data_IF_915265206723
#
_entry.id   IF_915265206723
#
_cell.length_a   1.000
_cell.length_b   1.000
_cell.length_c   1.000
_cell.angle_alpha   90.00
_cell.angle_beta   90.00
_cell.angle_gamma   90.00
#
_symmetry.space_group_name_H-M   'P 1'
#
loop_
_entity.id
_entity.type
_entity.pdbx_description
1 polymer ?
#
# COMPACT_ATOMS: atom_id res chain seq x y z
N UNK A 1 -24.90 -2.95 3.63
CA UNK A 1 -25.18 -4.47 3.01
C UNK A 1 -24.21 -5.02 1.85
N UNK A 2 -23.94 -3.49 0.49
CA UNK A 2 -23.61 -3.73 -0.74
C UNK A 2 -22.50 -3.57 -0.89
N UNK A 3 -21.83 -3.46 -0.16
CA UNK A 3 -20.71 -2.92 0.08
C UNK A 3 -19.92 -4.30 0.59
N UNK A 4 -20.10 -5.08 1.90
CA UNK A 4 -19.76 -5.94 2.04
C UNK A 4 -20.05 -7.26 0.80
N UNK A 5 -20.67 -7.08 0.03
CA UNK A 5 -21.10 -8.19 -1.38
C UNK A 5 -19.50 -8.01 -2.19
N UNK A 6 -19.16 -7.07 -2.45
CA UNK A 6 -18.42 -6.51 -3.64
C UNK A 6 -16.93 -6.97 -2.98
N UNK A 7 -16.92 -6.38 -1.13
CA UNK A 7 -15.68 -6.73 -0.54
C UNK A 7 -15.06 -8.86 -0.84
N UNK A 8 -16.49 -9.50 -0.53
CA UNK A 8 -16.44 -10.96 -0.22
C UNK A 8 -16.18 -11.61 -1.52
N UNK A 9 -16.94 -10.85 -2.93
CA UNK A 9 -16.37 -11.36 -4.07
C UNK A 9 -15.04 -10.74 -4.58
N UNK A 10 -14.26 -9.82 -4.04
CA UNK A 10 -12.69 -9.69 -4.32
C UNK A 10 -12.32 -10.85 -3.48
N UNK A 11 -12.38 -11.07 -2.35
CA UNK A 11 -12.03 -12.21 -1.37
C UNK A 11 -12.38 -13.65 -1.66
N UNK A 12 -13.20 -14.02 -2.58
CA UNK A 12 -12.94 -14.79 -3.34
C UNK A 12 -12.06 -15.26 -4.72
N UNK A 13 -11.74 -14.11 -5.24
CA UNK A 13 -10.93 -14.46 -5.94
C UNK A 13 -9.60 -14.48 -6.00
N UNK A 14 -9.31 -13.42 -4.73
CA UNK A 14 -7.92 -14.12 -3.77
C UNK A 14 -7.84 -15.34 -3.19
N UNK A 15 -8.95 -16.12 -3.28
CA UNK A 15 -8.60 -17.70 -2.74
C UNK A 15 -8.36 -18.94 -3.17
N UNK A 16 -8.09 -18.07 -4.98
CA UNK A 16 -7.74 -18.77 -6.22
C UNK A 16 -6.67 -18.79 -6.56
N UNK A 17 -6.03 -17.44 -6.82
CA UNK A 17 -5.02 -17.05 -6.99
C UNK A 17 -3.38 -17.54 -5.92
N UNK A 18 -3.38 -18.61 -5.55
CA UNK A 18 -1.86 -18.81 -4.84
C UNK A 18 -0.95 -18.37 -5.33
N UNK A 19 -0.67 -19.12 -6.82
CA UNK A 19 0.50 -18.52 -6.99
C UNK A 19 0.74 -17.13 -7.04
N UNK A 20 -0.03 -16.39 -7.98
CA UNK A 20 0.19 -14.66 -7.82
C UNK A 20 0.80 -14.32 -6.91
N UNK A 21 -0.02 -14.20 -4.94
CA UNK A 21 0.45 -14.35 -3.85
C UNK A 21 1.89 -14.60 -3.39
N UNK A 22 2.59 -15.90 -3.96
CA UNK A 22 4.00 -16.25 -3.93
C UNK A 22 4.54 -15.45 -4.89
N UNK A 23 4.03 -15.57 -5.68
CA UNK A 23 5.29 -14.26 -6.99
C UNK A 23 5.56 -12.75 -6.16
N UNK A 24 4.11 -12.62 -5.75
CA UNK A 24 4.61 -11.07 -5.58
C UNK A 24 5.15 -11.39 -3.89
N UNK A 25 5.76 -12.07 -3.35
CA UNK A 25 6.21 -12.11 -2.35
C UNK A 25 8.03 -12.20 -2.28
N UNK A 26 8.46 -12.65 -3.82
CA UNK A 26 9.72 -12.45 -4.33
C UNK A 26 10.36 -11.03 -4.21
N UNK A 27 9.74 -9.81 -4.33
CA UNK A 27 10.15 -8.82 -4.36
C UNK A 27 10.69 -8.40 -3.07
N UNK A 28 9.52 -8.18 -2.28
CA UNK A 28 9.81 -7.74 -1.03
C UNK A 28 11.13 -8.70 -0.16
N UNK A 29 10.52 -9.87 -0.40
CA UNK A 29 11.93 -10.76 -0.09
C UNK A 29 13.11 -10.51 -0.60
N UNK A 30 13.03 -10.46 -2.06
CA UNK A 30 14.67 -10.02 -2.27
C UNK A 30 15.10 -8.40 -1.54
N UNK A 31 14.18 -7.67 -1.01
CA UNK A 31 14.45 -6.27 -0.39
C UNK A 31 14.79 -6.71 0.49
N UNK A 32 14.34 -7.50 1.48
CA UNK A 32 14.78 -7.83 2.57
C UNK A 32 16.03 -8.35 2.68
N UNK A 33 16.40 -10.00 2.23
CA UNK A 33 17.63 -10.51 1.63
C UNK A 33 18.89 -10.07 1.44
N UNK A 34 18.09 -9.02 0.21
CA UNK A 34 19.49 -8.23 -0.25
C UNK A 34 20.03 -7.00 0.66
N UNK A 35 19.02 -5.99 0.43
CA UNK A 35 19.34 -4.69 1.01
C UNK A 35 19.54 -5.05 2.61
N UNK A 36 17.98 -5.96 3.32
CA UNK A 36 18.22 -5.68 4.58
C UNK A 36 19.44 -6.52 5.08
N UNK A 37 20.05 -7.62 4.90
CA UNK A 37 21.50 -8.12 5.46
C UNK A 37 22.49 -7.44 4.67
N UNK A 38 22.58 -6.92 3.61
CA UNK A 38 24.09 -6.30 2.84
C UNK A 38 24.02 -4.98 3.91
N UNK A 39 23.24 -3.92 4.08
CA UNK A 39 23.14 -2.94 4.63
C UNK A 39 23.46 -2.59 6.01
N UNK A 40 22.85 -3.73 7.00
CA UNK A 40 22.94 -4.41 8.53
C UNK A 40 24.74 -4.77 8.50
N UNK A 41 25.21 -5.27 7.80
CA UNK A 41 26.39 -5.96 7.85
C UNK A 41 27.23 -4.77 7.83
N UNK A 42 27.10 -4.08 6.78
CA UNK A 42 27.75 -2.81 6.48
C UNK A 42 27.63 -1.64 7.58
N UNK A 43 26.34 -1.41 8.16
CA UNK A 43 26.88 -0.43 9.51
C UNK A 43 26.70 0.78 8.90
N UNK A 44 26.40 1.05 7.50
CA UNK A 44 26.36 2.27 6.78
C UNK A 44 25.32 3.16 7.21
N UNK A 45 24.26 2.83 7.30
CA UNK A 45 23.01 3.61 8.19
C UNK A 45 22.95 3.41 9.44
N UNK A 46 23.16 4.76 10.24
CA UNK A 46 22.95 4.84 12.05
C UNK A 46 21.33 4.97 11.67
N UNK A 47 20.82 3.54 11.92
CA UNK A 47 19.36 3.52 11.91
C UNK A 47 18.88 3.61 13.79
N UNK A 48 20.21 3.90 14.70
CA UNK A 48 20.30 4.05 16.39
C UNK A 48 20.24 2.56 16.91
N UNK A 49 19.51 2.14 17.79
CA UNK A 49 19.69 0.88 18.47
C UNK A 49 19.00 -0.39 17.89
N UNK A 50 18.40 0.27 16.33
CA UNK A 50 17.52 -0.87 15.84
C UNK A 50 18.07 -1.23 14.63
N UNK A 51 18.38 -2.82 14.05
CA UNK A 51 19.13 -3.40 13.59
C UNK A 51 18.66 -2.97 11.92
N UNK A 52 19.14 -2.59 11.13
CA UNK A 52 18.54 -1.97 9.64
C UNK A 52 17.85 -2.97 9.23
N UNK A 53 17.72 -4.22 9.04
CA UNK A 53 16.77 -5.18 8.88
C UNK A 53 15.20 -4.93 9.33
N UNK A 54 15.11 -4.96 10.75
CA UNK A 54 14.38 -4.35 11.75
C UNK A 54 13.70 -2.81 11.24
N UNK A 55 14.41 -2.23 10.87
CA UNK A 55 14.00 -1.00 10.40
C UNK A 55 13.18 -1.08 9.30
N UNK A 56 14.05 -1.79 7.75
CA UNK A 56 13.77 -2.01 6.86
C UNK A 56 12.04 -2.63 6.58
N UNK A 57 11.87 -3.53 7.31
CA UNK A 57 10.97 -4.26 7.31
C UNK A 57 9.16 -3.79 7.28
N UNK A 58 9.30 -2.99 7.77
CA UNK A 58 7.94 -2.00 7.89
C UNK A 58 7.95 -1.12 6.79
N UNK A 59 9.23 -0.52 6.07
CA UNK A 59 8.91 -0.05 5.17
C UNK A 59 8.09 -0.34 3.77
N UNK A 60 9.19 -1.77 3.37
CA UNK A 60 8.85 -3.13 2.65
C UNK A 60 7.40 -3.60 2.75
N UNK A 61 6.60 -3.58 3.47
CA UNK A 61 5.27 -3.98 3.99
C UNK A 61 4.61 -3.01 3.68
N UNK A 62 4.89 -1.23 3.32
CA UNK A 62 4.34 0.01 3.23
C UNK A 62 4.67 -0.36 1.47
N UNK A 63 5.51 -0.37 1.01
CA UNK A 63 6.09 -0.39 -0.27
C UNK A 63 5.03 -1.43 -1.19
N UNK A 64 5.11 -2.06 -0.15
CA UNK A 64 4.15 -3.77 -0.82
C UNK A 64 3.18 -3.11 -1.37
N UNK A 65 2.44 -2.95 -0.03
CA UNK A 65 1.12 -2.25 -0.16
C UNK A 65 0.73 -1.08 -1.54
N UNK A 66 1.84 -0.20 -1.59
CA UNK A 66 2.19 0.43 -2.19
C UNK A 66 1.89 0.17 -4.12
N UNK A 67 2.49 -1.09 -4.50
CA UNK A 67 3.37 -1.83 -5.73
C UNK A 67 1.68 -2.37 -5.53
N UNK A 68 0.79 -2.88 -4.88
CA UNK A 68 -0.20 -3.95 -5.17
C UNK A 68 -1.11 -2.89 -5.87
N UNK A 69 -1.61 -1.92 -4.98
CA UNK A 69 -2.66 -0.65 -4.87
C UNK A 69 -2.64 -0.25 -6.69
N UNK A 70 -1.46 -0.11 -7.04
CA UNK A 70 -1.59 0.63 -8.53
C UNK A 70 -2.22 -0.14 -9.24
N UNK A 71 -1.68 -1.33 -9.32
CA UNK A 71 -2.52 -2.30 -10.31
C UNK A 71 -3.87 -2.35 -10.36
N UNK A 72 -4.99 -1.45 -9.55
CA UNK A 72 -6.17 -1.41 -9.41
C UNK A 72 -6.92 -0.37 -10.10
N UNK A 73 -6.22 0.50 -11.03
CA UNK A 73 -6.56 1.55 -11.67
C UNK A 73 -6.09 0.74 -12.99
N UNK A 74 -5.03 -0.13 -13.56
CA UNK A 74 -5.28 -0.81 -14.77
C UNK A 74 -5.94 -1.92 -14.90
N UNK A 75 -6.93 -2.23 -13.34
CA UNK A 75 -7.88 -3.14 -13.66
C UNK A 75 -9.21 -2.50 -13.73
N UNK A 76 -9.01 -1.41 -13.78
CA UNK A 76 -10.29 -0.49 -13.33
C UNK A 76 -10.50 -0.37 -15.41
N UNK A 77 -9.16 0.54 -15.96
CA UNK A 77 -9.62 0.38 -17.32
C UNK A 77 -9.92 -0.90 -17.92
N UNK A 78 -9.26 -1.99 -17.19
CA UNK A 78 -10.10 -3.26 -18.23
C UNK A 78 -11.22 -3.64 -17.86
N UNK A 79 -11.85 -3.60 -16.45
CA UNK A 79 -13.14 -3.70 -16.47
C UNK A 79 -14.25 -2.75 -17.23
N UNK A 80 -13.62 -1.60 -17.35
CA UNK A 80 -13.80 -0.65 -18.87
C UNK A 80 -14.59 -1.54 -20.52
N UNK A 81 -12.94 -1.65 -20.84
CA UNK A 81 -12.71 -2.15 -22.07
C UNK A 81 -13.96 -3.81 -22.37
N UNK A 82 -13.94 -4.26 -21.13
CA UNK A 82 -14.68 -5.72 -20.89
C UNK A 82 -16.16 -5.47 -20.88
N UNK A 83 -16.65 -4.09 -21.18
CA UNK A 83 -18.24 -3.77 -20.78
C UNK A 83 -18.85 -3.79 -19.19
N UNK A 84 -17.42 -4.74 -17.97
CA UNK A 84 -17.89 -4.95 -17.06
C UNK A 84 -18.58 -3.68 -15.93
N UNK A 85 -17.65 -2.56 -16.51
CA UNK A 85 -18.28 -1.12 -15.67
C UNK A 85 -19.21 -0.58 -16.32
N UNK A 86 -19.50 -0.79 -17.58
CA UNK A 86 -20.61 -0.25 -17.89
C UNK A 86 -22.02 -0.98 -16.93
N UNK A 87 -21.90 -2.12 -17.15
CA UNK A 87 -23.11 -3.36 -16.55
C UNK A 87 -23.53 -2.73 -14.79
N UNK A 88 -22.36 -2.57 -14.44
CA UNK A 88 -21.99 -2.50 -12.47
C UNK A 88 -22.64 -0.85 -12.25
N UNK A 89 -22.56 0.22 -13.58
CA UNK A 89 -23.04 1.24 -13.41
C UNK A 89 -24.66 1.95 -13.65
N UNK A 90 -25.17 0.79 -14.79
CA UNK A 90 -26.53 0.20 -14.48
C UNK A 90 -27.48 -0.49 -13.02
N UNK A 91 -26.72 -1.00 -12.15
CA UNK A 91 -27.30 -0.68 -10.93
C UNK A 91 -27.36 0.18 -10.29
N UNK A 92 -28.14 0.34 -9.14
CA UNK A 92 -28.59 1.25 -8.26
C UNK A 92 -27.32 1.20 -6.83
N UNK A 93 -25.84 0.69 -7.46
CA UNK A 93 -24.88 1.13 -6.58
C UNK A 93 -24.42 1.89 -6.86
N UNK A 94 -24.12 3.33 -5.97
CA UNK A 94 -23.41 4.60 -5.95
C UNK A 94 -21.41 4.07 -6.35
N UNK A 95 -21.03 4.45 -7.49
CA UNK A 95 -19.86 4.52 -8.20
C UNK A 95 -18.88 3.94 -6.69
N UNK A 96 -19.37 5.03 -5.54
CA UNK A 96 -18.57 4.58 -4.58
C UNK A 96 -18.35 3.80 -3.62
N UNK A 97 -19.41 2.74 -3.70
CA UNK A 97 -19.54 1.58 -3.57
C UNK A 97 -18.27 0.48 -4.41
N UNK A 98 -18.19 0.62 -5.58
CA UNK A 98 -17.25 0.13 -6.42
C UNK A 98 -16.00 0.12 -5.91
N UNK A 99 -15.59 1.67 -6.28
CA UNK A 99 -14.50 2.05 -5.50
C UNK A 99 -14.03 1.78 -3.70
N UNK A 100 -14.79 1.97 -3.40
CA UNK A 100 -14.56 1.14 -1.71
C UNK A 100 -14.32 -0.31 -1.87
N UNK A 101 -15.19 -0.99 -2.57
CA UNK A 101 -15.17 -2.70 -2.63
C UNK A 101 -13.59 -2.86 -3.36
N UNK A 102 -13.20 -2.34 -4.40
CA UNK A 102 -11.62 -2.15 -5.24
C UNK A 102 -10.44 -1.98 -4.06
N UNK A 103 -10.88 -0.66 -3.08
CA UNK A 103 -9.86 -0.21 -2.17
C UNK A 103 -9.78 -1.24 -1.08
N UNK A 104 -10.88 -1.31 -0.60
CA UNK A 104 -10.63 -3.09 0.09
C UNK A 104 -9.82 -4.35 -0.10
N UNK A 105 -10.16 -4.25 -1.40
CA UNK A 105 -9.56 -5.67 -1.69
C UNK A 105 -8.52 -5.30 -2.09
N UNK A 106 -7.57 -4.32 -2.76
CA UNK A 106 -6.45 -3.81 -2.22
C UNK A 106 -5.39 -4.04 -0.86
N UNK A 107 -6.26 -3.74 -0.06
CA UNK A 107 -6.31 -3.80 1.52
C UNK A 107 -5.98 -5.52 2.19
N UNK A 108 -6.81 -5.76 1.40
CA UNK A 108 -6.58 -7.50 2.25
C UNK A 108 -5.71 -8.01 1.00
N UNK A 109 -4.91 -7.67 -0.10
CA UNK A 109 -4.07 -8.31 -0.78
C UNK A 109 -3.17 -7.73 -0.07
N UNK A 110 -2.60 -6.86 0.48
CA UNK A 110 -1.47 -6.14 0.93
C UNK A 110 -1.71 -6.60 2.62
N UNK A 111 -2.29 -6.90 3.11
CA UNK A 111 -2.52 -7.61 4.40
C UNK A 111 -1.63 -9.18 4.28
N UNK A 112 -1.74 -9.85 3.33
CA UNK A 112 -0.91 -11.08 3.10
C UNK A 112 0.62 -10.24 3.05
N UNK A 113 0.68 -9.21 2.32
CA UNK A 113 2.37 -9.16 2.66
C UNK A 113 2.58 -8.57 4.05
N UNK A 114 1.83 -8.25 5.19
CA UNK A 114 2.37 -8.29 6.19
C UNK A 114 2.89 -9.60 7.07
N UNK A 115 1.88 -10.51 6.57
CA UNK A 115 2.03 -11.79 7.08
C UNK A 115 3.43 -12.20 6.82
N UNK A 116 3.56 -12.27 5.36
CA UNK A 116 4.63 -13.19 4.70
C UNK A 116 5.96 -11.95 4.85
N UNK A 117 6.03 -11.04 5.31
CA UNK A 117 7.54 -10.01 5.22
C UNK A 117 7.70 -10.18 6.92
N UNK A 118 6.61 -10.49 8.05
CA UNK A 118 6.19 -10.55 9.83
C UNK A 118 7.01 -11.96 9.70
N UNK A 119 6.69 -13.12 8.86
CA UNK A 119 7.73 -14.29 8.89
C UNK A 119 8.81 -14.36 8.13
N UNK A 120 8.74 -13.37 7.48
CA UNK A 120 10.78 -13.43 6.33
C UNK A 120 11.44 -13.20 7.80
N UNK A 121 10.98 -11.64 8.41
CA UNK A 121 11.83 -10.96 9.61
C UNK A 121 12.12 -12.27 10.83
N UNK A 122 11.22 -12.61 10.96
CA UNK A 122 11.54 -13.71 11.72
C UNK A 122 12.30 -14.89 11.66
N UNK A 123 12.58 -15.51 10.56
CA UNK A 123 13.33 -16.06 10.17
C UNK A 123 14.88 -15.52 10.01
N UNK A 124 14.76 -14.44 9.73
CA UNK A 124 16.23 -13.69 9.42
C UNK A 124 16.50 -13.20 10.84
N UNK A 125 16.13 -13.64 12.14
CA UNK A 125 16.20 -13.44 13.12
C UNK A 125 16.10 -11.70 13.87
N UNK A 126 15.00 -11.15 12.97
CA UNK A 126 14.69 -9.71 13.51
C UNK A 126 13.66 -10.19 14.60
N UNK A 127 13.75 -9.70 15.84
CA UNK A 127 12.67 -9.45 16.87
C UNK A 127 11.74 -8.49 16.45
N UNK A 128 10.35 -8.89 16.25
CA UNK A 128 9.30 -8.07 15.86
C UNK A 128 8.55 -8.25 17.09
N UNK A 129 7.37 -7.66 17.35
CA UNK A 129 6.08 -8.05 18.18
C UNK A 129 5.23 -8.91 17.72
N UNK A 130 5.43 -10.08 18.76
CA UNK A 130 4.82 -11.07 18.78
C UNK A 130 3.02 -10.78 19.33
N UNK A 131 2.92 -9.33 19.75
CA UNK A 131 1.74 -9.10 20.08
C UNK A 131 0.52 -8.96 19.15
N UNK A 132 -0.60 -9.76 19.02
CA UNK A 132 -1.76 -9.78 18.01
C UNK A 132 -2.45 -8.74 17.69
N UNK A 133 -2.42 -7.60 18.85
CA UNK A 133 -3.64 -6.75 18.94
C UNK A 133 -2.13 -5.69 17.80
N UNK A 134 -1.12 -5.42 17.87
CA UNK A 134 -0.20 -4.45 17.45
C UNK A 134 -0.15 -5.15 15.57
N UNK A 135 -0.07 -6.60 15.80
CA UNK A 135 0.18 -7.07 14.19
C UNK A 135 -1.53 -6.40 13.32
N UNK A 136 -3.02 -6.87 14.42
CA UNK A 136 -4.06 -6.40 13.51
C UNK A 136 -4.02 -4.78 13.25
N UNK A 137 -3.76 -4.38 14.37
CA UNK A 137 -3.42 -2.72 13.80
C UNK A 137 -2.29 -2.25 12.46
N UNK A 138 -1.32 -3.16 12.61
CA UNK A 138 -0.54 -2.87 11.36
C UNK A 138 -1.40 -3.59 10.41
N UNK A 139 -2.11 -4.54 10.23
CA UNK A 139 -3.03 -4.83 9.05
C UNK A 139 -4.24 -3.97 8.72
N UNK A 140 -4.82 -3.09 10.03
CA UNK A 140 -5.54 -1.82 9.45
C UNK A 140 -4.95 -0.77 9.09
N UNK A 141 -3.61 -0.49 9.28
CA UNK A 141 -2.99 0.31 8.82
C UNK A 141 -2.44 0.48 6.97
N UNK A 142 -1.77 -0.87 6.85
CA UNK A 142 -1.76 -1.53 5.39
C UNK A 142 -3.35 -1.08 4.57
N UNK A 143 -4.29 -1.24 5.17
CA UNK A 143 -5.61 -0.93 4.27
C UNK A 143 -6.00 0.00 4.31
N UNK A 144 -5.65 0.80 5.25
CA UNK A 144 -5.88 1.79 5.19
C UNK A 144 -4.90 3.01 3.80
N UNK A 145 -3.69 2.46 4.34
CA UNK A 145 -2.30 3.33 2.87
C UNK A 145 -2.86 2.55 1.61
N UNK A 146 -3.18 1.03 1.81
CA UNK A 146 -3.49 0.43 0.31
C UNK A 146 -4.81 1.19 -0.23
N UNK A 147 -5.78 1.42 0.26
CA UNK A 147 -7.07 2.06 0.09
C UNK A 147 -7.03 3.56 -0.60
N UNK A 148 -6.29 3.86 -0.20
CA UNK A 148 -5.48 5.40 -0.43
C UNK A 148 -4.90 5.14 -1.86
N UNK A 149 -3.64 4.63 -2.48
CA UNK A 149 -2.64 4.71 -3.37
C UNK A 149 -3.78 3.54 -4.24
N UNK A 150 -4.63 2.71 -3.73
CA UNK A 150 -5.36 2.45 -5.14
C UNK A 150 -6.66 3.28 -5.62
N UNK A 151 -6.60 4.13 -4.51
CA UNK A 151 -7.70 5.02 -5.37
C UNK A 151 -7.19 6.16 -6.31
N UNK A 152 -5.93 6.26 -5.53
CA UNK A 152 -4.87 7.51 -6.29
C UNK A 152 -5.06 6.62 -7.98
N UNK A 153 -4.44 5.68 -8.03
CA UNK A 153 -4.51 5.00 -9.32
C UNK A 153 -5.72 4.47 -10.31
N UNK A 154 -7.15 4.52 -9.33
CA UNK A 154 -8.28 4.32 -10.36
C UNK A 154 -8.69 5.79 -10.58
N UNK A 155 -8.11 6.97 -9.90
CA UNK A 155 -8.71 8.36 -10.13
C UNK A 155 -7.61 8.73 -11.46
N UNK A 156 -6.10 8.43 -11.76
CA UNK A 156 -5.14 8.31 -13.04
C UNK A 156 -6.43 7.89 -13.92
N UNK A 157 -6.23 6.68 -13.66
CA UNK A 157 -7.36 5.66 -14.75
C UNK A 157 -8.43 6.37 -15.44
N UNK A 158 -8.99 7.20 -14.67
CA UNK A 158 -10.30 8.12 -14.97
C UNK A 158 -9.86 9.16 -15.81
N UNK A 159 -7.94 9.69 -15.61
CA UNK A 159 -8.00 10.67 -16.52
C UNK A 159 -7.29 10.00 -17.95
N UNK A 160 -5.93 8.94 -17.79
CA UNK A 160 -5.35 8.48 -18.76
C UNK A 160 -6.34 7.56 -19.72
N UNK A 161 -7.09 7.24 -19.51
CA UNK A 161 -8.19 6.12 -20.13
C UNK A 161 -7.65 5.14 -21.30
N UNK A 162 -6.03 5.28 -21.22
CA UNK A 162 -5.34 4.04 -22.15
C UNK A 162 -4.51 3.17 -20.90
N UNK A 163 -4.81 2.16 -21.12
CA UNK A 163 -3.79 0.91 -19.96
C UNK A 163 -2.58 1.03 -20.35
N UNK A 164 -1.47 0.95 -21.29
CA UNK A 164 -0.46 1.50 -21.96
C UNK A 164 -0.14 2.62 -20.97
N UNK A 165 -0.37 3.72 -20.89
CA UNK A 165 -0.07 5.32 -20.89
C UNK A 165 -0.63 4.82 -18.85
N UNK A 166 -1.89 4.51 -18.54
CA UNK A 166 -1.47 4.63 -17.26
C UNK A 166 -0.76 3.17 -16.60
N UNK A 167 -0.07 2.22 -16.94
CA UNK A 167 1.01 1.55 -16.64
C UNK A 167 2.08 2.35 -16.87
N UNK A 168 2.77 2.72 -17.18
CA UNK A 168 4.00 4.17 -17.36
C UNK A 168 3.88 5.30 -16.18
N UNK A 169 2.64 5.82 -16.16
CA UNK A 169 2.04 6.89 -15.05
C UNK A 169 2.23 6.62 -14.05
N UNK A 170 1.78 4.94 -13.84
CA UNK A 170 1.59 4.46 -12.55
C UNK A 170 3.10 4.43 -12.23
N UNK A 171 4.07 3.84 -12.59
CA UNK A 171 5.18 3.50 -11.82
C UNK A 171 6.25 4.73 -12.17
N UNK A 172 5.99 6.18 -13.20
CA UNK A 172 6.59 7.16 -13.14
C UNK A 172 5.98 8.02 -11.62
N UNK A 173 5.00 7.62 -11.12
CA UNK A 173 4.29 8.34 -9.71
C UNK A 173 5.04 7.63 -8.55
N UNK A 174 5.06 6.16 -8.71
CA UNK A 174 5.21 5.09 -7.50
C UNK A 174 6.81 5.12 -7.03
N UNK A 175 7.51 5.34 -7.90
CA UNK A 175 9.05 5.49 -7.61
C UNK A 175 9.59 6.55 -6.81
N UNK A 176 9.05 7.39 -7.54
CA UNK A 176 9.28 9.37 -6.54
C UNK A 176 8.48 8.91 -5.24
N UNK A 177 7.63 8.38 -5.10
CA UNK A 177 6.58 8.14 -3.91
C UNK A 177 7.38 6.92 -2.87
N UNK A 178 8.29 6.17 -3.42
CA UNK A 178 8.93 5.20 -2.67
C UNK A 178 9.83 6.30 -2.08
N UNK A 179 10.84 6.34 -3.11
CA UNK A 179 12.28 7.46 -2.34
C UNK A 179 11.98 8.66 -2.01
N UNK A 180 10.79 9.32 -1.89
CA UNK A 180 11.10 10.16 -1.73
C UNK A 180 10.00 9.81 0.20
N UNK A 181 9.58 8.78 0.47
CA UNK A 181 9.31 8.30 1.73
C UNK A 181 10.49 7.81 2.54
N UNK A 182 10.12 8.05 4.06
CA UNK A 182 10.93 7.29 5.02
C UNK A 182 11.47 5.86 5.21
N UNK A 183 10.73 4.67 3.88
CA UNK A 183 10.80 3.36 3.88
C UNK A 183 12.20 3.20 4.04
N UNK A 184 13.47 3.64 3.06
CA UNK A 184 14.70 2.70 3.38
C UNK A 184 15.44 3.93 4.53
N UNK A 185 15.52 4.78 4.73
CA UNK A 185 16.15 5.65 4.67
C UNK A 185 15.37 6.64 6.33
N UNK A 186 16.14 6.66 7.80
CA UNK A 186 15.87 7.68 8.65
C UNK A 186 15.65 8.89 8.38
N UNK A 187 14.45 9.56 9.10
CA UNK A 187 14.25 10.99 8.10
C UNK A 187 15.48 12.26 8.88
N UNK A 188 16.15 11.73 9.34
CA UNK A 188 17.43 12.52 10.36
C UNK A 188 18.73 12.66 9.04
N UNK A 189 18.81 11.81 8.16
CA UNK A 189 19.97 11.71 7.19
C UNK A 189 19.56 12.08 6.10
N UNK A 190 18.28 12.35 5.80
CA UNK A 190 17.20 13.16 4.24
C UNK A 190 17.71 14.73 4.44
N UNK A 191 18.29 14.88 3.12
CA UNK A 191 18.49 16.49 2.57
C UNK A 191 17.19 17.25 3.07
N UNK A 192 17.44 18.46 3.26
CA UNK A 192 15.86 19.31 3.86
C UNK A 192 14.79 18.75 2.51
N UNK A 193 15.08 18.93 1.21
CA UNK A 193 13.59 19.08 0.56
C UNK A 193 13.22 17.84 0.12
N UNK A 194 13.94 16.31 0.62
CA UNK A 194 13.76 15.15 0.76
C UNK A 194 12.40 15.13 2.01
N UNK A 195 13.08 16.02 2.59
CA UNK A 195 12.50 15.75 4.05
C UNK A 195 11.13 16.70 4.04
N UNK A 196 10.83 17.64 3.28
CA UNK A 196 9.59 17.88 2.82
C UNK A 196 8.97 17.20 2.22
N UNK A 197 9.38 16.26 0.87
CA UNK A 197 8.31 15.58 0.46
C UNK A 197 8.18 14.70 1.32
N UNK A 198 8.74 14.12 2.36
CA UNK A 198 8.29 12.97 2.94
C UNK A 198 7.71 13.35 4.38
N UNK A 199 7.39 14.63 4.50
CA UNK A 199 6.41 14.87 5.72
C UNK A 199 5.09 14.95 5.12
N UNK A 200 5.07 15.60 3.65
CA UNK A 200 3.49 15.32 2.69
C UNK A 200 2.68 14.20 2.22
N UNK A 201 3.99 12.73 2.42
CA UNK A 201 3.90 11.83 1.42
C UNK A 201 2.62 10.62 2.23
N UNK A 202 1.73 10.36 2.60
CA UNK A 202 1.12 9.29 2.93
C UNK A 202 1.95 8.01 3.12
N UNK A 203 2.78 8.06 2.11
CA UNK A 203 3.60 6.45 2.69
C UNK A 203 4.67 6.69 4.15
N UNK A 204 4.97 7.84 4.10
CA UNK A 204 6.00 8.28 5.36
C UNK A 204 4.92 7.54 6.31
N UNK A 205 3.41 8.32 6.37
CA UNK A 205 2.83 7.81 7.54
C UNK A 205 2.65 6.62 7.45
N UNK A 206 2.04 5.88 6.72
CA UNK A 206 2.28 4.23 6.38
C UNK A 206 3.19 4.10 7.23
N UNK A 207 4.76 4.22 6.85
CA UNK A 207 5.88 3.39 7.63
C UNK A 207 5.75 3.83 9.26
N UNK A 208 5.69 5.18 9.59
CA UNK A 208 6.14 5.25 10.55
C UNK A 208 4.96 4.23 11.47
N UNK A 209 3.23 4.59 11.22
CA UNK A 209 2.43 3.55 11.86
C UNK A 209 2.72 2.25 12.27
N UNK A 210 3.42 1.69 11.05
CA UNK A 210 4.12 0.33 10.88
C UNK A 210 5.27 0.21 11.92
N UNK A 211 6.53 1.14 11.92
CA UNK A 211 7.76 1.05 12.77
C UNK A 211 6.81 1.16 14.17
N UNK A 212 5.77 1.66 14.45
CA UNK A 212 5.50 2.44 16.57
C UNK A 212 4.90 0.46 16.46
N UNK A 213 4.31 0.17 15.39
CA UNK A 213 3.58 -1.00 15.54
C UNK A 213 4.24 -2.22 15.96
N UNK A 214 5.11 -2.38 15.17
CA UNK A 214 5.43 -3.57 14.50
C UNK A 214 7.05 -3.89 15.72
N UNK A 215 8.17 -2.52 15.33
CA UNK A 215 9.20 -2.67 16.33
C UNK A 215 8.78 -1.84 17.53
N UNK A 216 8.02 -1.29 17.72
CA UNK A 216 7.85 -0.05 19.34
C UNK A 216 8.77 1.12 19.16
N UNK A 217 8.99 1.72 17.90
CA UNK A 217 9.42 3.20 17.78
C UNK A 217 8.76 4.21 18.31
N UNK A 218 9.08 5.41 18.99
CA UNK A 218 7.98 6.33 19.11
C UNK A 218 7.46 6.61 18.00
N UNK A 219 6.03 7.07 17.73
CA UNK A 219 5.79 7.77 16.67
C UNK A 219 4.35 8.24 16.82
N UNK A 220 3.89 9.62 16.38
CA UNK A 220 2.87 9.81 16.42
C UNK A 220 1.66 9.39 15.91
N UNK A 221 1.63 7.82 16.50
CA UNK A 221 0.31 6.79 15.66
C UNK A 221 -1.21 7.21 15.65
N UNK A 222 -1.65 8.44 16.83
CA UNK A 222 -2.83 8.69 16.18
C UNK A 222 -3.01 10.01 14.59
N UNK A 223 -1.71 10.82 14.91
CA UNK A 223 -1.57 11.49 13.81
C UNK A 223 -1.22 10.63 12.26
N UNK A 224 -0.76 9.60 12.42
CA UNK A 224 -0.40 8.97 11.40
C UNK A 224 -1.43 8.19 11.32
N UNK A 225 -2.25 7.71 11.62
CA UNK A 225 -3.92 6.88 11.41
C UNK A 225 -4.34 7.87 11.31
N UNK A 226 -4.69 9.16 11.51
CA UNK A 226 -5.35 10.36 11.07
C UNK A 226 -5.18 10.63 9.70
N UNK A 227 -4.16 10.67 9.37
CA UNK A 227 -3.41 11.30 8.04
C UNK A 227 -3.94 10.50 6.84
N UNK A 228 -3.43 9.10 7.23
CA UNK A 228 -4.00 8.18 6.42
C UNK A 228 -5.64 7.66 6.14
N UNK A 229 -6.34 8.18 7.01
CA UNK A 229 -7.92 8.06 7.06
C UNK A 229 -8.12 9.23 6.19
N UNK A 230 -7.88 10.32 6.43
CA UNK A 230 -8.29 10.93 5.23
C UNK A 230 -7.77 11.07 4.43
N UNK A 231 -6.62 10.37 3.75
CA UNK A 231 -5.79 10.42 3.01
C UNK A 231 -7.07 9.09 2.09
N UNK A 232 -7.56 7.96 2.52
CA UNK A 232 -8.54 7.16 1.94
C UNK A 232 -9.58 7.92 1.81
N UNK A 233 -10.44 8.67 2.73
CA UNK A 233 -11.59 9.79 2.43
C UNK A 233 -11.24 10.21 1.23
N UNK A 234 -10.51 11.10 0.92
CA UNK A 234 -10.17 12.03 -0.37
C UNK A 234 -10.07 11.41 -1.14
N UNK A 235 -9.33 9.99 -1.11
CA UNK A 235 -9.06 9.03 -2.64
C UNK A 235 -10.37 8.46 -2.69
N UNK A 236 -11.26 7.65 -2.07
CA UNK A 236 -12.27 7.33 -2.20
C UNK A 236 -12.92 8.52 -3.01
N UNK A 237 -13.69 9.86 -2.15
CA UNK A 237 -14.33 10.44 -2.88
C UNK A 237 -13.55 11.16 -4.37
N UNK A 238 -12.48 11.14 -4.37
CA UNK A 238 -12.03 11.99 -6.09
C UNK A 238 -12.04 10.83 -6.75
N UNK A 239 -11.50 9.42 -6.69
CA UNK A 239 -11.56 8.40 -7.62
C UNK A 239 -13.16 8.19 -7.70
N UNK A 240 -13.87 8.51 -7.30
CA UNK A 240 -15.31 8.14 -7.29
C UNK A 240 -16.01 8.83 -8.34
N UNK A 241 -15.67 10.47 -8.51
CA UNK A 241 -15.83 11.78 -9.19
C UNK A 241 -15.44 11.49 -10.39
N UNK A 242 -14.34 10.97 -10.38
CA UNK A 242 -13.40 11.23 -11.56
C UNK A 242 -14.11 9.65 -12.44
N UNK A 243 -14.32 8.45 -11.86
CA UNK A 243 -15.21 7.97 -12.68
C UNK A 243 -16.40 7.46 -13.29
N UNK A 244 -17.17 8.51 -12.44
CA UNK A 244 -18.53 8.91 -13.35
C UNK A 244 -17.89 9.69 -14.44
N UNK A 245 -16.54 10.33 -14.53
CA UNK A 245 -16.61 10.57 -15.94
C UNK A 245 -15.78 9.53 -17.06
N UNK A 246 -15.24 8.23 -16.75
CA UNK A 246 -15.02 7.12 -17.01
C UNK A 246 -15.91 6.50 -18.45
N UNK A 247 -17.52 6.69 -17.69
CA UNK A 247 -18.64 6.38 -18.52
C UNK A 247 -19.42 7.07 -19.02
N UNK A 248 -19.36 8.06 -19.12
CA UNK A 248 -19.28 9.46 -20.07
C UNK A 248 -18.49 9.37 -21.48
#
# INVERSE_FOLDING_TARGET
MRIGAFSLVELQKLRHDRTELFTRMVQPALWLLIFGQTFSRLRVIDTGHVDYLAFLAPGIIAQSALFISIFYGIQIIWDRDAGILAKLMVTPAPPSALVTGKAFAAGVRSVVQVIGVVLLAYLLGVHMTVNPLRIIGAMVVVVLGSAFFACLSMSLAGLVRHRDRLMGIGQAITMPLFFASNALYPVDVMPQWLRWLSAVNPLSYEVNALRGLLIGTPTNGWLDIAVLVVAAVLGIATASALLRRLVR
#
